data_IF_991370377448
#
_entry.id   IF_991370377448
#
_cell.length_a   1.000
_cell.length_b   1.000
_cell.length_c   1.000
_cell.angle_alpha   90.00
_cell.angle_beta   90.00
_cell.angle_gamma   90.00
#
_symmetry.space_group_name_H-M   'P 1'
#
loop_
_entity.id
_entity.type
_entity.pdbx_description
1 polymer ?
#
# COMPACT_ATOMS: atom_id res chain seq x y z
N UNK A 1 3.52 8.00 -15.82
CA UNK A 1 4.89 7.64 -15.27
C UNK A 1 4.87 6.47 -14.36
N UNK A 2 5.75 5.51 -14.39
CA UNK A 2 5.93 4.48 -13.96
C UNK A 2 6.68 4.89 -12.47
N UNK A 3 5.93 3.60 -11.36
CA UNK A 3 6.47 3.92 -10.05
C UNK A 3 8.14 3.51 -10.36
N UNK A 4 8.27 3.01 -11.32
CA UNK A 4 10.12 2.94 -11.74
C UNK A 4 10.90 4.64 -11.57
N UNK A 5 10.33 4.64 -12.44
CA UNK A 5 10.94 6.57 -12.68
C UNK A 5 10.41 7.48 -11.48
N UNK A 6 10.06 7.23 -10.10
CA UNK A 6 9.82 7.80 -9.38
C UNK A 6 10.99 7.27 -7.75
N UNK A 7 11.46 5.74 -7.88
CA UNK A 7 11.94 5.26 -7.09
C UNK A 7 13.48 5.20 -7.48
N UNK A 8 13.65 5.30 -8.64
CA UNK A 8 15.27 5.40 -8.88
C UNK A 8 15.57 6.64 -9.35
N UNK A 9 15.02 7.98 -9.62
CA UNK A 9 15.42 9.33 -10.18
C UNK A 9 15.49 10.28 -8.79
N UNK A 10 14.64 10.66 -7.75
CA UNK A 10 14.08 11.43 -7.30
C UNK A 10 14.25 11.21 -5.68
N UNK A 11 13.25 9.95 -5.33
CA UNK A 11 13.25 9.92 -3.80
C UNK A 11 13.91 8.61 -3.45
N UNK A 12 14.67 8.20 -2.49
CA UNK A 12 15.43 7.38 -2.30
C UNK A 12 13.96 6.31 -1.34
N UNK A 13 13.49 5.83 -1.81
CA UNK A 13 12.64 4.94 -0.94
C UNK A 13 12.44 3.85 -1.87
N UNK A 14 11.87 2.66 -1.09
CA UNK A 14 11.92 1.51 -1.36
C UNK A 14 10.12 1.40 -2.61
N UNK A 15 10.04 1.18 -3.21
CA UNK A 15 8.85 1.13 -3.90
C UNK A 15 7.51 0.50 -3.36
N UNK A 16 7.43 0.31 -2.21
CA UNK A 16 6.43 -0.20 -1.09
C UNK A 16 5.95 1.06 -0.66
N UNK A 17 6.97 2.16 -0.80
CA UNK A 17 6.59 3.40 0.30
C UNK A 17 6.41 4.50 -0.95
N UNK A 18 7.16 4.12 -2.28
CA UNK A 18 6.42 5.06 -3.39
C UNK A 18 5.06 5.06 -3.37
N UNK A 19 4.16 3.34 -3.47
CA UNK A 19 3.11 3.04 -3.90
C UNK A 19 2.06 3.87 -3.09
N UNK A 20 2.47 4.19 -1.80
CA UNK A 20 1.32 4.72 -0.57
C UNK A 20 1.50 6.04 -0.91
N UNK A 21 2.72 6.91 -1.38
CA UNK A 21 2.84 8.27 -1.56
C UNK A 21 1.87 8.50 -3.14
N UNK A 22 1.84 7.58 -4.14
CA UNK A 22 1.31 7.75 -5.30
C UNK A 22 -0.43 7.66 -4.73
N UNK A 23 -0.41 6.99 -3.76
CA UNK A 23 -2.10 6.91 -3.52
C UNK A 23 -2.40 8.18 -2.92
N UNK A 24 -1.77 8.23 -1.57
CA UNK A 24 -2.06 9.58 -1.10
C UNK A 24 -2.01 10.88 -1.59
N UNK A 25 -1.46 11.22 -2.80
CA UNK A 25 -1.35 12.04 -3.50
C UNK A 25 -1.89 12.33 -4.89
N UNK A 26 -3.10 11.33 -4.99
CA UNK A 26 -3.71 11.05 -6.36
C UNK A 26 -2.76 11.31 -7.50
N UNK A 27 -1.21 10.59 -7.38
CA UNK A 27 -0.48 10.26 -8.37
C UNK A 27 -0.21 11.44 -9.17
N UNK A 28 -0.02 12.99 -8.09
CA UNK A 28 0.82 13.22 -9.04
C UNK A 28 2.43 13.93 -7.97
N UNK A 29 2.67 12.87 -9.16
CA UNK A 29 4.09 13.15 -9.49
C UNK A 29 5.10 14.18 -8.56
N UNK A 30 5.08 15.29 -9.57
CA UNK A 30 5.60 16.73 -9.18
C UNK A 30 5.12 17.20 -7.72
N UNK A 31 3.78 17.38 -7.36
CA UNK A 31 3.40 17.62 -6.20
C UNK A 31 4.21 16.96 -5.05
N UNK A 32 3.89 15.82 -4.94
CA UNK A 32 5.24 14.74 -4.29
C UNK A 32 6.68 15.27 -4.08
N UNK A 33 7.39 15.15 -5.41
CA UNK A 33 8.94 15.70 -5.03
C UNK A 33 8.85 16.92 -5.08
N UNK A 34 7.98 18.00 -5.10
CA UNK A 34 8.15 19.48 -4.47
C UNK A 34 8.24 19.26 -3.16
N UNK A 35 7.15 18.42 -2.68
CA UNK A 35 7.23 18.54 -1.01
C UNK A 35 8.06 17.59 -0.45
N UNK A 36 8.62 16.47 -1.11
CA UNK A 36 10.05 15.62 -0.79
C UNK A 36 10.96 16.76 -0.62
N UNK A 37 11.11 17.54 -1.53
CA UNK A 37 12.49 18.54 -1.47
C UNK A 37 12.25 19.22 -0.40
N UNK A 38 11.23 19.78 -0.43
CA UNK A 38 10.71 20.95 0.67
C UNK A 38 10.41 20.72 2.44
N UNK A 39 10.18 19.17 2.58
CA UNK A 39 9.76 18.61 4.16
C UNK A 39 9.72 17.19 4.07
N UNK A 40 10.14 16.40 3.26
CA UNK A 40 10.42 15.11 3.48
C UNK A 40 9.28 14.52 4.43
N UNK A 41 10.02 15.09 6.00
CA UNK A 41 9.53 14.27 7.40
C UNK A 41 7.78 14.59 7.37
N UNK A 42 7.62 16.15 6.83
CA UNK A 42 6.17 16.30 7.09
C UNK A 42 5.47 15.59 6.17
N UNK A 43 5.35 15.11 5.01
CA UNK A 43 5.23 14.34 3.64
C UNK A 43 5.20 12.97 4.25
N UNK A 44 5.96 12.39 5.02
CA UNK A 44 5.34 10.85 5.05
C UNK A 44 4.69 10.72 6.56
N UNK A 45 4.62 11.91 7.54
CA UNK A 45 3.63 11.84 8.31
C UNK A 45 2.33 11.81 7.55
N UNK A 46 1.84 12.98 6.90
CA UNK A 46 0.53 12.88 6.10
C UNK A 46 0.38 11.80 5.41
N UNK A 47 1.58 11.19 4.98
CA UNK A 47 1.22 10.08 3.85
C UNK A 47 1.24 8.52 4.85
N UNK A 48 0.92 8.56 6.33
CA UNK A 48 1.02 7.80 7.40
C UNK A 48 1.96 6.22 6.87
N UNK A 49 2.79 6.93 6.67
CA UNK A 49 4.01 6.33 6.30
C UNK A 49 4.94 5.94 7.55
N UNK A 50 4.97 7.47 8.24
CA UNK A 50 5.93 7.80 10.35
C UNK A 50 4.36 8.15 10.86
N UNK A 51 5.68 8.39 11.99
CA UNK A 51 4.29 8.63 13.33
C UNK A 51 4.71 10.46 13.25
N UNK A 52 4.03 11.36 13.73
CA UNK A 52 4.10 12.59 13.74
C UNK A 52 5.25 12.45 14.90
N UNK A 53 5.20 11.74 15.76
CA UNK A 53 5.93 11.40 16.78
C UNK A 53 7.03 10.44 16.84
N UNK A 54 8.49 10.68 16.55
CA UNK A 54 9.19 9.81 16.80
C UNK A 54 8.89 8.93 17.92
N UNK A 55 9.42 7.21 17.98
CA UNK A 55 9.36 6.39 18.76
C UNK A 55 10.57 6.68 19.67
N UNK A 56 10.48 5.85 21.11
CA UNK A 56 11.30 5.89 21.91
C UNK A 56 12.59 4.44 21.51
N UNK A 57 13.73 4.68 21.83
CA UNK A 57 14.49 3.38 21.46
C UNK A 57 13.86 2.46 22.63
N UNK A 58 13.89 0.75 21.85
CA UNK A 58 13.87 0.25 22.94
C UNK A 58 14.75 -0.93 22.34
N UNK A 59 15.44 -1.50 23.43
CA UNK A 59 16.52 -2.20 24.07
C UNK A 59 16.40 -3.39 24.50
N UNK A 60 15.56 -4.34 24.97
CA UNK A 60 14.93 -5.68 25.64
C UNK A 60 15.49 -6.39 24.49
N UNK A 61 15.70 -7.89 25.32
CA UNK A 61 16.11 -8.81 24.47
C UNK A 61 14.52 -9.55 24.25
N UNK A 62 13.70 -9.11 25.02
CA UNK A 62 12.14 -9.88 25.33
C UNK A 62 11.26 -8.77 25.27
N UNK A 63 10.16 -8.68 24.57
CA UNK A 63 9.01 -7.82 24.03
C UNK A 63 7.60 -8.57 24.84
N UNK A 64 6.55 -7.99 25.00
CA UNK A 64 5.96 -8.33 25.69
C UNK A 64 4.60 -7.94 24.23
N UNK A 65 4.26 -8.44 24.02
CA UNK A 65 2.76 -8.09 22.60
C UNK A 65 1.60 -7.64 23.16
N UNK A 66 1.35 -6.79 23.11
CA UNK A 66 -0.38 -6.23 23.78
C UNK A 66 -1.70 -7.00 23.17
N UNK A 67 -1.11 -7.44 21.84
CA UNK A 67 -2.33 -8.41 21.15
C UNK A 67 -2.89 -10.05 22.02
N UNK A 68 -1.38 -10.84 21.90
CA UNK A 68 -1.61 -11.88 22.47
C UNK A 68 -1.36 -11.99 23.95
N UNK A 69 -0.98 -10.64 24.70
CA UNK A 69 -0.35 -10.78 26.18
C UNK A 69 0.85 -11.84 26.55
N UNK A 70 1.44 -12.36 25.78
CA UNK A 70 2.62 -13.16 25.65
C UNK A 70 3.81 -12.39 25.67
N UNK A 71 4.58 -12.81 26.25
CA UNK A 71 6.52 -12.15 26.00
C UNK A 71 7.40 -12.88 24.77
N UNK A 72 7.62 -12.63 24.19
CA UNK A 72 8.31 -13.19 23.04
C UNK A 72 10.04 -12.68 22.83
N UNK A 73 10.84 -13.61 22.43
CA UNK A 73 11.93 -12.81 21.81
C UNK A 73 12.15 -11.56 20.82
N UNK A 74 12.92 -10.54 21.07
CA UNK A 74 13.22 -9.51 20.61
C UNK A 74 13.12 -9.70 18.74
N UNK A 75 13.71 -10.95 18.28
CA UNK A 75 13.95 -11.60 16.88
C UNK A 75 12.47 -12.11 16.34
N UNK A 76 11.21 -12.63 17.14
CA UNK A 76 10.44 -12.56 16.64
C UNK A 76 9.45 -11.81 16.82
N UNK A 77 9.84 -10.71 17.17
CA UNK A 77 8.52 -9.15 16.73
C UNK A 77 9.25 -8.23 15.85
N UNK A 78 8.12 -7.68 15.51
CA UNK A 78 8.01 -6.52 14.60
C UNK A 78 7.50 -5.40 14.67
N UNK A 79 7.87 -4.42 13.89
CA UNK A 79 6.64 -3.16 13.89
C UNK A 79 7.02 -2.51 12.79
N UNK A 80 6.44 -1.37 12.85
CA UNK A 80 6.12 -0.45 11.54
C UNK A 80 7.31 0.61 12.26
N UNK A 81 7.72 1.83 11.13
CA UNK A 81 8.19 3.19 11.65
C UNK A 81 7.41 3.86 13.04
N UNK A 82 6.30 3.66 13.50
CA UNK A 82 5.07 3.98 14.65
C UNK A 82 5.91 3.37 15.96
N UNK A 83 7.14 2.47 15.52
CA UNK A 83 7.84 2.21 16.95
C UNK A 83 6.75 1.06 17.69
N UNK A 84 5.72 0.34 17.37
CA UNK A 84 5.16 -0.61 17.99
C UNK A 84 4.90 -1.35 17.38
N UNK A 85 5.98 -2.65 18.18
CA UNK A 85 6.41 -3.65 18.05
C UNK A 85 5.26 -4.73 18.81
N UNK A 86 4.61 -6.04 18.14
CA UNK A 86 3.92 -7.13 17.91
C UNK A 86 4.83 -8.05 17.43
N UNK A 87 4.37 -9.70 18.47
CA UNK A 87 4.96 -10.36 17.72
C UNK A 87 4.40 -11.39 16.23
N UNK A 88 5.55 -11.60 15.50
CA UNK A 88 5.08 -12.06 14.11
C UNK A 88 3.71 -13.09 13.85
N UNK A 89 3.12 -13.96 14.68
CA UNK A 89 2.17 -14.37 14.60
C UNK A 89 0.74 -13.43 14.85
N UNK A 90 0.94 -12.11 15.76
CA UNK A 90 -0.03 -11.14 15.47
C UNK A 90 -0.38 -10.64 14.42
N UNK A 91 1.10 -10.18 13.81
CA UNK A 91 0.76 -9.55 12.15
C UNK A 91 0.23 -10.60 11.46
N UNK A 92 0.91 -11.89 11.29
CA UNK A 92 0.40 -12.52 10.38
C UNK A 92 -1.16 -13.08 10.12
N UNK A 93 -1.48 -13.08 11.69
CA UNK A 93 -3.19 -13.15 12.11
C UNK A 93 -4.04 -11.61 11.51
N UNK A 94 -3.39 -10.69 11.86
CA UNK A 94 -4.01 -9.17 11.31
C UNK A 94 -4.35 -9.30 9.54
N UNK A 95 -2.76 -9.56 9.06
CA UNK A 95 -2.93 -9.14 7.94
C UNK A 95 -3.79 -10.48 7.19
N UNK A 96 -4.05 -11.67 8.12
CA UNK A 96 -5.32 -12.60 7.37
C UNK A 96 -6.50 -12.04 7.25
N UNK A 97 -6.93 -11.76 8.31
CA UNK A 97 -7.84 -10.89 8.56
C UNK A 97 -8.52 -9.76 7.44
N UNK A 98 -7.38 -8.53 7.63
CA UNK A 98 -7.62 -7.62 7.01
C UNK A 98 -7.94 -7.91 5.44
N UNK A 99 -7.07 -8.81 4.54
CA UNK A 99 -6.52 -9.98 3.46
C UNK A 99 -8.22 -10.28 3.44
N UNK A 100 -9.00 -11.09 4.03
CA UNK A 100 -10.31 -11.62 3.90
C UNK A 100 -10.88 -10.60 4.03
N UNK A 101 -10.92 -9.45 4.76
CA UNK A 101 -12.25 -8.23 4.20
C UNK A 101 -11.64 -7.39 2.75
N UNK A 102 -10.89 -7.90 2.19
CA UNK A 102 -11.04 -7.03 1.05
C UNK A 102 -9.86 -5.96 1.42
N UNK A 103 -9.07 -5.64 2.29
CA UNK A 103 -8.11 -4.45 2.49
C UNK A 103 -6.75 -4.70 2.31
N UNK A 104 -6.33 -4.37 1.47
CA UNK A 104 -4.72 -4.28 1.23
C UNK A 104 -4.04 -3.54 1.34
N UNK A 105 -3.87 -2.04 0.29
CA UNK A 105 -2.87 -1.08 0.52
C UNK A 105 -3.10 -0.09 1.90
N UNK A 106 -4.86 -0.46 2.35
CA UNK A 106 -4.65 0.53 3.40
C UNK A 106 -4.69 -0.30 4.95
N UNK A 107 -3.95 -1.77 5.10
CA UNK A 107 -3.77 -2.40 6.43
C UNK A 107 -3.06 -1.31 6.76
N UNK A 108 -3.37 -0.57 8.51
CA UNK A 108 -2.60 -0.03 9.76
C UNK A 108 -2.11 -0.61 10.45
N UNK A 109 -1.26 -0.28 11.19
CA UNK A 109 -1.18 -0.82 12.99
C UNK A 109 -1.80 -1.00 13.92
N UNK A 110 -1.31 -2.40 14.17
CA UNK A 110 -2.68 -2.42 15.49
C UNK A 110 -2.74 -2.14 16.48
N UNK A 111 -1.59 -0.86 17.22
CA UNK A 111 -2.07 -0.11 18.11
C UNK A 111 -3.08 0.45 18.36
N UNK A 112 -3.91 1.21 18.85
CA UNK A 112 -4.91 1.73 19.17
C UNK A 112 -4.20 3.59 18.65
N UNK A 113 -4.96 4.41 18.08
CA UNK A 113 -5.50 5.22 17.46
C UNK A 113 -3.94 5.52 16.74
N UNK A 114 -3.08 4.57 16.38
CA UNK A 114 -2.08 4.45 15.42
C UNK A 114 -2.03 4.29 13.89
N UNK A 115 -2.00 5.24 13.00
CA UNK A 115 -2.77 5.19 11.45
C UNK A 115 -1.98 4.82 10.31
N UNK A 116 -0.41 4.56 11.01
CA UNK A 116 0.88 4.17 9.85
C UNK A 116 0.34 2.49 9.68
N UNK A 117 0.39 2.92 7.97
CA UNK A 117 0.21 2.02 7.50
C UNK A 117 1.57 1.01 7.49
N UNK A 118 0.99 -0.46 6.78
CA UNK A 118 2.39 -0.89 7.03
C UNK A 118 2.45 -1.40 5.52
N UNK A 119 3.42 -1.15 5.11
CA UNK A 119 4.45 -1.07 3.36
C UNK A 119 3.94 -2.74 2.95
N UNK A 120 3.87 -3.04 1.86
CA UNK A 120 3.35 -3.80 0.89
C UNK A 120 4.57 -4.88 1.73
N UNK A 121 6.32 -4.27 1.60
CA UNK A 121 6.80 -5.82 1.92
C UNK A 121 6.83 -6.12 2.97
N UNK A 122 6.93 -5.42 4.37
CA UNK A 122 6.41 -5.58 5.06
C UNK A 122 5.36 -6.99 5.40
N UNK A 123 3.96 -6.72 4.96
CA UNK A 123 3.11 -7.70 4.42
C UNK A 123 3.86 -8.72 4.32
N UNK A 124 4.36 -8.46 3.01
CA UNK A 124 4.79 -10.06 1.97
C UNK A 124 5.37 -10.88 3.21
N UNK A 125 6.38 -10.78 3.61
CA UNK A 125 7.91 -10.71 4.65
C UNK A 125 7.08 -11.67 5.67
N UNK A 126 5.64 -11.32 6.55
CA UNK A 126 4.88 -11.47 7.54
C UNK A 126 3.51 -12.69 7.08
N UNK A 127 3.17 -12.67 5.65
CA UNK A 127 2.88 -13.77 4.98
C UNK A 127 3.37 -15.08 4.54
N UNK A 128 3.34 -16.00 5.16
CA UNK A 128 3.80 -17.71 4.87
C UNK A 128 3.05 -18.02 4.22
N UNK A 129 1.73 -18.22 4.11
CA UNK A 129 0.70 -19.05 3.47
C UNK A 129 1.03 -18.37 1.36
N UNK A 130 1.33 -18.95 0.93
CA UNK A 130 1.18 -18.70 -0.66
C UNK A 130 -0.33 -18.41 -1.39
N UNK A 131 -1.03 -18.82 -1.39
CA UNK A 131 -2.59 -18.58 -1.62
C UNK A 131 -2.48 -16.93 -0.30
N UNK A 132 -2.67 -17.14 0.39
CA UNK A 132 -3.24 -15.63 1.06
C UNK A 132 -1.91 -14.28 0.74
N UNK A 133 -0.63 -14.59 -0.17
CA UNK A 133 -0.11 -13.37 -0.71
C UNK A 133 -0.75 -13.95 -1.89
N UNK A 134 -0.80 -14.51 -2.42
CA UNK A 134 -1.16 -14.27 -4.46
C UNK A 134 -2.68 -13.46 -4.43
N UNK A 135 -3.34 -13.31 -2.94
CA UNK A 135 -4.52 -12.87 -3.11
C UNK A 135 -4.61 -11.37 -2.70
N UNK A 136 -3.66 -11.20 -1.61
CA UNK A 136 -3.09 -9.84 -0.98
C UNK A 136 -2.41 -8.99 -2.88
N UNK A 137 -1.22 -9.66 -3.13
CA UNK A 137 -1.08 -9.10 -4.08
C UNK A 137 -2.12 -8.69 -5.35
N UNK A 138 -3.01 -10.01 -5.64
CA UNK A 138 -4.06 -9.12 -6.27
C UNK A 138 -4.71 -8.24 -6.26
N UNK A 139 -5.29 -8.27 -4.58
CA UNK A 139 -5.76 -6.90 -4.10
C UNK A 139 -5.11 -5.54 -4.03
N UNK A 140 -4.04 -5.38 -4.22
CA UNK A 140 -3.06 -4.63 -3.97
C UNK A 140 -2.77 -4.15 -4.96
N UNK A 141 -2.79 -5.17 -6.15
CA UNK A 141 -3.22 -4.63 -8.02
C UNK A 141 -4.02 -3.79 -8.21
N UNK A 142 -5.43 -4.48 -7.60
CA UNK A 142 -6.60 -3.94 -7.59
C UNK A 142 -6.80 -2.06 -7.42
N UNK A 143 -6.24 -2.58 -6.13
CA UNK A 143 -6.10 -1.04 -5.34
C UNK A 143 -5.51 0.46 -6.44
N UNK A 144 -4.26 -0.49 -6.94
CA UNK A 144 -3.14 0.19 -7.61
C UNK A 144 -3.92 0.71 -8.77
N UNK A 145 -4.60 -0.12 -9.61
CA UNK A 145 -4.96 0.69 -10.71
C UNK A 145 -6.40 1.43 -10.65
N UNK A 146 -7.07 0.98 -9.74
CA UNK A 146 -8.36 1.61 -9.24
C UNK A 146 -8.35 2.92 -8.74
N UNK A 147 -6.79 3.59 -8.06
CA UNK A 147 -5.99 4.60 -7.34
C UNK A 147 -5.99 5.31 -9.13
N UNK A 148 -5.38 4.96 -9.53
CA UNK A 148 -4.74 5.57 -10.66
C UNK A 148 -5.36 6.66 -11.59
N UNK A 149 -5.30 7.97 -12.01
CA UNK A 149 -6.42 8.33 -12.53
C UNK A 149 -6.47 7.88 -14.04
N UNK A 150 -5.42 7.29 -15.13
CA UNK A 150 -5.53 6.80 -16.32
C UNK A 150 -5.51 5.21 -16.52
N UNK A 151 -5.94 4.35 -15.37
CA UNK A 151 -6.20 2.81 -15.61
C UNK A 151 -7.54 2.43 -15.04
N UNK A 152 -7.81 1.23 -15.63
CA UNK A 152 -8.90 1.36 -15.54
C UNK A 152 -9.20 -0.45 -16.33
N UNK A 153 -9.69 -1.52 -15.10
CA UNK A 153 -9.83 -2.81 -15.73
C UNK A 153 -11.36 -2.67 -16.91
N UNK A 154 -10.84 -3.83 -17.91
CA UNK A 154 -12.16 -4.16 -18.48
C UNK A 154 -13.25 -4.79 -17.65
N UNK A 155 -14.25 -4.05 -18.33
CA UNK A 155 -15.15 -5.09 -17.58
C UNK A 155 -16.14 -5.92 -17.61
N UNK A 156 -15.27 -6.91 -18.98
CA UNK A 156 -15.69 -8.40 -19.39
C UNK A 156 -15.91 -9.33 -18.55
N UNK A 157 -16.23 -10.18 -18.31
CA UNK A 157 -16.28 -11.27 -17.46
C UNK A 157 -14.86 -12.02 -17.00
N UNK A 158 -14.48 -12.23 -15.94
CA UNK A 158 -12.90 -13.18 -15.27
C UNK A 158 -11.70 -12.35 -16.49
N UNK A 159 -12.22 -11.13 -16.92
CA UNK A 159 -11.11 -10.26 -17.30
C UNK A 159 -9.91 -9.49 -16.85
N UNK A 160 -8.71 -9.61 -17.01
CA UNK A 160 -7.82 -8.89 -15.81
C UNK A 160 -7.13 -8.02 -16.84
N UNK A 161 -7.25 -7.80 -17.60
CA UNK A 161 -6.99 -6.73 -18.97
C UNK A 161 -7.22 -5.51 -18.55
N UNK A 162 -6.15 -4.27 -18.17
CA UNK A 162 -6.41 -3.27 -17.62
C UNK A 162 -5.63 -2.08 -18.77
N UNK A 163 -6.81 -1.46 -19.33
CA UNK A 163 -6.47 -0.39 -20.15
C UNK A 163 -6.22 0.71 -19.62
N UNK A 164 -4.96 1.97 -20.39
CA UNK A 164 -4.93 2.67 -19.92
C UNK A 164 -5.21 4.00 -21.20
N UNK A 165 -5.74 4.96 -20.48
CA UNK A 165 -6.34 6.22 -20.94
C UNK A 165 -5.63 7.75 -20.78
N UNK A 166 -5.05 8.35 -21.65
CA UNK A 166 -3.99 9.46 -21.56
C UNK A 166 -5.10 10.84 -20.82
N UNK A 167 -6.33 10.90 -21.63
CA UNK A 167 -7.05 11.76 -22.04
C UNK A 167 -8.64 11.12 -21.73
N UNK A 168 -9.49 12.71 -21.05
CA UNK A 168 -10.42 12.00 -20.06
C UNK A 168 -11.48 12.25 -20.71
N UNK A 169 -11.36 11.92 -22.29
CA UNK A 169 -12.59 11.21 -23.27
C UNK A 169 -13.09 10.23 -23.68
N UNK A 170 -14.33 10.04 -23.79
CA UNK A 170 -14.88 8.73 -24.26
C UNK A 170 -14.56 8.32 -25.33
N UNK A 171 -14.04 7.53 -25.66
CA UNK A 171 -13.29 6.57 -26.35
C UNK A 171 -13.67 5.25 -26.32
N UNK A 172 -14.55 4.37 -27.31
CA UNK A 172 -14.72 3.03 -28.04
C UNK A 172 -13.54 2.40 -27.33
N UNK A 173 -13.45 1.32 -26.52
CA UNK A 173 -12.19 0.55 -26.50
C UNK A 173 -12.62 -0.80 -26.70
N UNK A 174 -11.82 -1.65 -27.31
CA UNK A 174 -12.07 -3.31 -27.84
C UNK A 174 -10.88 -3.81 -26.87
N UNK A 175 -11.55 -4.96 -25.71
CA UNK A 175 -10.36 -5.76 -24.95
C UNK A 175 -9.94 -6.57 -26.10
N UNK A 176 -8.48 -6.98 -26.02
CA UNK A 176 -7.94 -7.92 -27.13
C UNK A 176 -8.46 -9.28 -27.11
N UNK A 177 -8.19 -9.57 -25.25
CA UNK A 177 -8.24 -10.34 -24.39
C UNK A 177 -9.81 -11.46 -24.78
N UNK A 178 -10.94 -10.55 -24.41
CA UNK A 178 -12.24 -10.95 -24.13
C UNK A 178 -12.80 -10.15 -25.22
N UNK A 179 -12.94 -9.47 -25.90
CA UNK A 179 -13.23 -9.14 -26.89
C UNK A 179 -14.55 -8.02 -26.43
N UNK A 180 -14.60 -7.86 -25.05
CA UNK A 180 -15.98 -7.00 -24.70
C UNK A 180 -15.62 -5.76 -25.01
N UNK A 181 -16.65 -5.37 -25.74
CA UNK A 181 -16.15 -3.72 -26.56
C UNK A 181 -17.10 -2.59 -24.80
N UNK A 182 -16.78 -1.58 -24.60
CA UNK A 182 -16.46 -0.84 -23.99
C UNK A 182 -16.63 0.88 -24.17
N UNK A 183 -17.23 1.85 -23.72
CA UNK A 183 -16.66 3.24 -23.60
C UNK A 183 -16.03 3.69 -22.41
N UNK A 184 -14.86 4.25 -22.38
CA UNK A 184 -13.86 4.37 -21.24
C UNK A 184 -14.44 5.94 -21.10
N UNK A 185 -14.78 6.15 -19.77
CA UNK A 185 -14.51 7.71 -19.57
C UNK A 185 -14.01 8.13 -18.42
N UNK A 186 -12.73 8.82 -17.94
CA UNK A 186 -12.79 9.36 -16.73
C UNK A 186 -13.60 9.61 -15.84
N UNK A 187 -14.18 9.62 -14.49
CA UNK A 187 -14.66 9.72 -13.54
C UNK A 187 -13.93 10.60 -12.91
N UNK A 188 -14.00 12.33 -13.36
CA UNK A 188 -13.47 12.93 -12.56
C UNK A 188 -14.17 12.71 -11.11
N UNK A 189 -13.60 12.04 -10.10
CA UNK A 189 -13.92 11.91 -8.75
C UNK A 189 -14.12 14.07 -8.34
N UNK A 190 -15.35 14.49 -8.51
CA UNK A 190 -15.52 15.80 -7.81
C UNK A 190 -15.01 16.00 -6.06
#
# INVERSE_FOLDING_TARGET
MNVDTMCVSIVQITPSLAKVLLHSHKWCVQDIVLKYRGDSASLLVVSKIKPSRPPAPQTSTHHACDVCMLSHEAANCCGLACGHLFCNLCWSMHFEVQIAQGISTGIACMAQNCEVLAPEDFVLNLLSRPKLREKYQQFAFCDYVQSHPELRFCPGPNCQVVVRAKEPCAKRVICTACSTVFWYKLTTKH
#
